data_IF_048186512360
#
_entry.id   IF_048186512360
#
_cell.length_a   1.000
_cell.length_b   1.000
_cell.length_c   1.000
_cell.angle_alpha   90.00
_cell.angle_beta   90.00
_cell.angle_gamma   90.00
#
_symmetry.space_group_name_H-M   'P 1'
#
loop_
_entity.id
_entity.type
_entity.pdbx_description
1 polymer ?
#
# COMPACT_ATOMS: atom_id res chain seq x y z
N UNK A 1 -27.98 -23.81 -6.70
CA UNK A 1 -28.16 -23.10 -7.44
C UNK A 1 -26.84 -22.70 -8.29
N UNK A 2 -26.36 -23.54 -9.36
CA UNK A 2 -24.87 -22.97 -9.66
C UNK A 2 -25.13 -22.42 -10.76
N UNK A 3 -24.33 -21.05 -10.24
CA UNK A 3 -24.56 -19.77 -11.59
C UNK A 3 -23.64 -20.62 -12.60
N UNK A 4 -24.37 -20.37 -14.10
CA UNK A 4 -23.78 -20.75 -15.30
C UNK A 4 -23.43 -19.34 -16.00
N UNK A 5 -21.98 -19.23 -16.19
CA UNK A 5 -21.03 -18.89 -17.00
C UNK A 5 -21.44 -19.19 -18.47
N UNK A 6 -22.49 -18.21 -19.09
CA UNK A 6 -22.34 -18.25 -20.90
C UNK A 6 -21.04 -17.02 -21.32
N UNK A 7 -20.25 -17.65 -21.82
CA UNK A 7 -19.53 -16.63 -22.25
C UNK A 7 -19.67 -16.52 -24.04
N UNK A 8 -20.29 -15.64 -24.43
CA UNK A 8 -20.65 -15.41 -25.67
C UNK A 8 -19.48 -15.21 -26.58
N UNK A 9 -19.39 -16.20 -27.42
CA UNK A 9 -18.26 -15.64 -28.53
C UNK A 9 -18.57 -15.99 -29.86
N UNK A 10 -18.60 -14.68 -31.18
CA UNK A 10 -18.64 -14.59 -32.31
C UNK A 10 -18.24 -14.99 -33.21
N UNK A 11 -18.46 -16.38 -34.04
CA UNK A 11 -17.41 -16.36 -35.17
C UNK A 11 -18.74 -15.71 -36.39
N UNK A 12 -17.87 -15.10 -37.43
CA UNK A 12 -18.44 -14.97 -38.56
C UNK A 12 -18.37 -15.99 -39.76
N UNK A 13 -19.08 -16.97 -40.39
CA UNK A 13 -18.45 -18.11 -41.27
C UNK A 13 -18.76 -17.50 -42.52
N UNK A 14 -18.01 -17.02 -43.56
CA UNK A 14 -18.33 -16.49 -45.01
C UNK A 14 -19.44 -17.24 -45.64
N UNK A 15 -20.24 -16.88 -46.71
CA UNK A 15 -21.29 -17.65 -47.17
C UNK A 15 -21.40 -16.78 -48.61
N UNK A 16 -21.51 -17.38 -49.96
CA UNK A 16 -21.30 -17.00 -51.15
C UNK A 16 -21.61 -16.06 -52.11
N UNK A 17 -22.95 -15.63 -50.79
CA UNK A 17 -24.23 -14.75 -51.79
C UNK A 17 -24.66 -13.36 -50.38
N UNK A 18 -23.75 -13.06 -49.86
CA UNK A 18 -24.03 -11.65 -49.58
C UNK A 18 -24.77 -10.97 -48.68
N UNK A 19 -25.54 -11.84 -48.05
CA UNK A 19 -26.57 -11.52 -46.72
C UNK A 19 -26.20 -12.29 -45.34
N UNK A 20 -25.94 -12.01 -44.44
CA UNK A 20 -25.76 -12.24 -42.93
C UNK A 20 -27.73 -13.00 -42.28
N UNK A 21 -27.64 -14.08 -42.32
CA UNK A 21 -28.39 -14.88 -41.24
C UNK A 21 -27.83 -15.27 -39.89
N UNK A 22 -28.69 -14.46 -39.09
CA UNK A 22 -28.11 -15.14 -37.73
C UNK A 22 -29.09 -16.50 -37.30
N UNK A 23 -28.48 -17.15 -37.42
CA UNK A 23 -29.90 -18.75 -37.03
C UNK A 23 -28.77 -19.17 -35.56
N UNK A 24 -29.98 -19.81 -34.41
CA UNK A 24 -29.85 -19.46 -32.97
C UNK A 24 -30.51 -21.29 -32.85
N UNK A 25 -29.49 -22.21 -33.10
CA UNK A 25 -29.67 -24.01 -33.04
C UNK A 25 -29.13 -24.08 -31.98
N UNK A 26 -29.56 -24.84 -30.56
CA UNK A 26 -29.26 -25.04 -29.40
C UNK A 26 -28.58 -26.26 -29.74
N UNK A 27 -27.40 -26.77 -30.04
CA UNK A 27 -26.61 -28.26 -30.09
C UNK A 27 -26.72 -28.74 -28.31
N UNK A 28 -27.38 -30.02 -28.41
CA UNK A 28 -27.41 -30.98 -27.18
C UNK A 28 -26.66 -31.73 -28.08
N UNK A 29 -24.95 -31.14 -26.69
CA UNK A 29 -23.78 -31.99 -26.94
C UNK A 29 -24.33 -33.30 -25.85
N UNK A 30 -24.44 -34.63 -26.15
CA UNK A 30 -24.74 -35.81 -25.35
C UNK A 30 -23.61 -36.55 -25.43
N UNK A 31 -22.46 -36.70 -24.54
CA UNK A 31 -20.90 -37.20 -24.58
C UNK A 31 -21.25 -38.53 -23.98
N UNK A 32 -20.73 -39.75 -24.32
CA UNK A 32 -20.75 -41.17 -23.75
C UNK A 32 -20.21 -41.04 -22.67
N UNK A 33 -20.53 -42.29 -21.67
CA UNK A 33 -20.07 -42.35 -20.70
C UNK A 33 -18.82 -43.51 -20.75
N UNK A 34 -17.62 -42.73 -20.91
CA UNK A 34 -16.33 -43.55 -20.35
C UNK A 34 -15.76 -43.67 -19.00
N UNK A 35 -15.82 -44.72 -18.46
CA UNK A 35 -15.42 -45.01 -16.99
C UNK A 35 -14.12 -44.70 -16.72
N UNK A 36 -13.54 -43.05 -16.15
CA UNK A 36 -12.22 -43.35 -15.78
C UNK A 36 -12.05 -44.20 -14.11
N UNK A 37 -11.25 -44.36 -13.92
CA UNK A 37 -11.14 -44.69 -12.29
C UNK A 37 -11.20 -43.34 -11.72
N UNK A 38 -12.09 -43.03 -10.82
CA UNK A 38 -11.66 -42.14 -10.19
C UNK A 38 -9.98 -41.97 -8.45
N UNK A 39 -9.59 -41.04 -9.20
CA UNK A 39 -8.73 -40.73 -7.74
C UNK A 39 -9.06 -40.20 -7.08
N UNK A 40 -9.35 -40.55 -6.11
CA UNK A 40 -9.96 -40.36 -5.00
C UNK A 40 -9.61 -39.37 -4.32
N UNK A 41 -10.40 -38.15 -4.35
CA UNK A 41 -9.94 -36.89 -3.99
C UNK A 41 -9.64 -36.97 -2.01
N UNK A 42 -9.15 -36.83 -1.42
CA UNK A 42 -8.95 -36.75 -0.21
C UNK A 42 -10.58 -35.67 0.73
N UNK A 43 -10.23 -36.14 1.49
CA UNK A 43 -11.99 -35.06 1.94
C UNK A 43 -10.98 -34.03 2.23
N UNK A 44 -12.06 -32.52 1.46
CA UNK A 44 -11.89 -31.47 1.79
C UNK A 44 -11.37 -30.99 3.21
N UNK A 45 -11.72 -31.80 4.34
CA UNK A 45 -10.96 -31.34 5.75
C UNK A 45 -9.33 -31.68 6.05
N UNK A 46 -8.49 -32.27 4.72
CA UNK A 46 -7.33 -32.50 4.77
C UNK A 46 -6.63 -31.37 3.90
N UNK A 47 -7.41 -30.57 3.28
CA UNK A 47 -6.65 -29.40 2.31
C UNK A 47 -6.30 -28.20 3.62
N UNK A 48 -7.20 -27.61 4.67
CA UNK A 48 -6.82 -27.01 5.74
C UNK A 48 -6.45 -27.70 6.76
N UNK A 49 -5.19 -28.29 7.37
CA UNK A 49 -5.33 -28.06 8.93
C UNK A 49 -5.82 -27.55 9.53
N UNK A 50 -6.93 -28.37 10.09
CA UNK A 50 -7.88 -27.79 11.54
C UNK A 50 -6.52 -28.20 12.81
N UNK A 51 -6.24 -27.13 13.91
CA UNK A 51 -5.55 -27.28 14.41
C UNK A 51 -4.35 -26.68 13.90
N UNK A 52 -3.93 -25.15 14.52
CA UNK A 52 -2.75 -25.08 15.21
C UNK A 52 -2.46 -25.71 16.33
N UNK A 53 -1.38 -26.82 15.86
CA UNK A 53 -0.82 -28.06 16.93
C UNK A 53 -0.32 -26.81 17.62
N UNK A 54 -0.45 -27.28 19.07
CA UNK A 54 0.60 -26.05 20.16
C UNK A 54 1.97 -26.64 19.68
N UNK A 55 2.73 -25.81 19.35
CA UNK A 55 4.27 -26.28 18.79
C UNK A 55 4.44 -27.11 19.96
N UNK A 56 4.71 -28.68 19.63
CA UNK A 56 5.06 -29.88 20.36
C UNK A 56 6.39 -29.89 20.00
N UNK A 57 6.84 -29.17 21.36
CA UNK A 57 8.62 -29.08 21.87
C UNK A 57 9.04 -30.47 21.96
N UNK A 58 9.01 -31.20 20.17
CA UNK A 58 10.49 -32.17 20.59
C UNK A 58 11.75 -32.14 20.77
N UNK A 59 12.68 -32.97 21.55
CA UNK A 59 13.37 -32.22 21.73
C UNK A 59 14.60 -31.93 20.55
N UNK A 60 14.07 -32.40 19.40
CA UNK A 60 15.03 -32.48 18.12
C UNK A 60 15.20 -31.25 18.05
N UNK A 61 13.69 -30.30 18.34
CA UNK A 61 13.69 -28.84 18.00
C UNK A 61 14.56 -27.99 18.47
N UNK A 62 14.98 -28.57 19.96
CA UNK A 62 15.93 -27.72 20.70
C UNK A 62 17.49 -27.82 20.11
N UNK A 63 17.54 -29.14 19.95
CA UNK A 63 19.24 -29.72 19.50
C UNK A 63 19.85 -28.98 18.49
N UNK A 64 19.06 -27.93 17.64
CA UNK A 64 19.05 -26.88 16.82
C UNK A 64 19.94 -25.54 17.76
N UNK A 65 19.60 -25.44 18.72
CA UNK A 65 19.52 -24.05 19.68
C UNK A 65 20.87 -24.11 20.79
N UNK A 66 21.79 -22.94 20.95
CA UNK A 66 22.34 -23.53 21.72
C UNK A 66 21.72 -22.45 23.01
N UNK A 67 21.80 -23.08 23.86
CA UNK A 67 20.58 -22.28 25.29
C UNK A 67 21.47 -21.25 26.21
N UNK A 68 23.02 -21.60 26.00
CA UNK A 68 24.31 -21.10 26.22
C UNK A 68 24.37 -19.48 26.09
N UNK A 69 24.00 -19.23 25.08
CA UNK A 69 24.32 -18.16 24.26
C UNK A 69 23.13 -16.62 25.01
N UNK A 70 24.02 -15.64 25.27
CA UNK A 70 23.60 -15.04 26.29
C UNK A 70 23.55 -13.60 25.11
N UNK A 71 24.01 -13.63 23.77
CA UNK A 71 23.89 -12.55 22.91
C UNK A 71 22.96 -11.82 23.03
N UNK A 72 22.58 -10.41 22.87
CA UNK A 72 21.56 -9.72 22.47
C UNK A 72 21.50 -8.49 21.58
N UNK A 73 20.18 -8.28 20.94
CA UNK A 73 20.38 -7.15 19.53
C UNK A 73 19.72 -6.08 20.08
N UNK A 74 19.54 -5.74 21.55
CA UNK A 74 18.96 -4.28 22.18
C UNK A 74 19.65 -3.22 21.91
N UNK A 75 20.77 -3.26 21.63
CA UNK A 75 21.87 -2.01 21.32
C UNK A 75 21.48 -2.07 19.63
N UNK A 76 21.26 -3.18 18.91
CA UNK A 76 21.02 -2.89 17.52
C UNK A 76 19.72 -1.98 17.43
N UNK A 77 18.88 -2.29 18.09
CA UNK A 77 17.27 -1.97 18.03
C UNK A 77 16.93 -0.27 18.85
N UNK A 78 18.08 0.03 19.64
CA UNK A 78 18.11 1.33 20.03
C UNK A 78 18.64 2.06 18.93
N UNK A 79 20.22 1.82 18.30
CA UNK A 79 20.41 2.30 17.56
C UNK A 79 19.93 3.03 15.84
N UNK A 80 19.37 1.62 15.73
CA UNK A 80 18.67 1.97 14.58
C UNK A 80 17.70 2.91 14.39
N UNK A 81 16.71 2.53 15.49
CA UNK A 81 15.65 3.02 15.79
C UNK A 81 15.64 4.70 16.23
N UNK A 82 16.65 4.97 16.87
CA UNK A 82 16.71 6.52 17.35
C UNK A 82 17.19 7.09 16.33
N UNK A 83 18.22 6.88 15.35
CA UNK A 83 18.72 7.56 13.95
C UNK A 83 17.75 7.47 13.55
N UNK A 84 16.78 6.46 13.31
CA UNK A 84 15.72 6.75 11.72
C UNK A 84 14.08 7.94 12.40
N UNK A 85 14.14 7.66 13.58
CA UNK A 85 13.62 8.38 14.52
C UNK A 85 14.12 9.97 14.55
N UNK A 86 15.17 10.18 14.65
CA UNK A 86 15.57 12.14 14.21
C UNK A 86 15.84 11.84 13.03
N UNK A 87 16.06 10.99 12.32
CA UNK A 87 16.26 11.67 10.94
C UNK A 87 14.58 11.80 10.21
N UNK A 88 14.35 11.08 10.34
CA UNK A 88 12.40 11.05 9.94
C UNK A 88 11.72 12.34 10.61
N UNK A 89 12.13 12.41 11.93
CA UNK A 89 11.66 13.67 12.31
C UNK A 89 12.16 15.07 11.61
N UNK A 90 12.99 14.99 11.63
CA UNK A 90 14.10 16.30 10.84
C UNK A 90 13.76 16.16 9.45
N UNK A 91 13.36 15.19 8.39
CA UNK A 91 13.08 15.70 7.03
C UNK A 91 11.50 15.93 6.98
N UNK A 92 10.34 15.63 7.76
CA UNK A 92 9.15 16.05 7.86
C UNK A 92 9.25 17.08 8.19
N UNK A 93 9.71 17.81 9.21
CA UNK A 93 10.14 19.19 9.75
C UNK A 93 10.69 19.75 8.88
N UNK A 94 11.14 19.84 8.13
CA UNK A 94 12.45 20.58 7.26
C UNK A 94 11.48 20.31 5.81
N UNK A 95 10.36 19.30 5.53
CA UNK A 95 9.23 19.90 4.57
C UNK A 95 8.05 20.32 4.71
N UNK A 96 7.65 20.34 5.62
CA UNK A 96 6.94 21.33 6.18
C UNK A 96 7.25 22.84 6.60
N UNK A 97 8.39 23.39 6.92
CA UNK A 97 8.83 24.26 6.48
C UNK A 97 8.86 24.95 5.39
N UNK A 98 9.54 23.92 4.20
CA UNK A 98 9.49 24.48 2.79
C UNK A 98 8.45 24.50 2.21
N UNK A 99 7.07 23.89 2.46
CA UNK A 99 6.27 24.01 1.85
C UNK A 99 5.89 25.37 2.73
N UNK A 100 5.02 25.43 3.59
CA UNK A 100 4.61 26.52 4.40
C UNK A 100 5.14 27.81 4.31
N UNK A 101 6.47 27.73 4.59
CA UNK A 101 7.02 29.13 4.22
C UNK A 101 7.72 29.26 2.84
N UNK A 102 8.62 28.49 2.18
CA UNK A 102 9.07 29.05 1.15
C UNK A 102 7.92 29.27 -0.22
N UNK A 103 7.34 27.65 -0.15
CA UNK A 103 6.52 28.01 -1.86
C UNK A 103 4.78 28.46 -1.24
N UNK A 104 4.56 28.10 0.11
CA UNK A 104 3.44 28.98 0.83
C UNK A 104 1.82 28.07 0.16
N UNK A 105 2.49 26.88 0.33
CA UNK A 105 1.06 26.24 -0.42
C UNK A 105 1.44 24.25 0.47
N UNK A 106 0.57 23.77 0.97
CA UNK A 106 0.47 22.70 1.30
C UNK A 106 -0.55 21.91 0.25
N UNK A 107 -0.25 20.42 -0.40
CA UNK A 107 -0.94 19.89 -0.74
C UNK A 107 -1.42 18.74 -0.21
N UNK A 108 -2.40 17.56 -1.00
CA UNK A 108 -2.69 16.35 -0.17
C UNK A 108 -1.61 15.78 0.44
N UNK A 109 -0.22 15.48 -0.22
CA UNK A 109 1.28 14.56 -0.18
C UNK A 109 1.68 14.96 1.01
N UNK A 110 1.48 16.56 1.43
CA UNK A 110 2.02 16.86 2.51
C UNK A 110 1.08 16.48 4.03
N UNK A 111 -0.09 16.18 3.77
CA UNK A 111 -0.42 15.61 5.08
C UNK A 111 -0.57 13.89 5.45
N UNK A 112 -0.66 13.44 4.31
CA UNK A 112 -0.11 12.00 3.88
C UNK A 112 0.94 11.68 4.67
N UNK A 113 1.99 12.81 4.37
CA UNK A 113 3.62 11.91 4.48
C UNK A 113 3.56 12.44 6.47
N UNK A 114 2.91 13.77 6.72
CA UNK A 114 3.06 13.84 8.33
C UNK A 114 1.99 12.92 9.26
N UNK A 115 0.90 12.26 8.05
CA UNK A 115 0.92 11.01 9.30
C UNK A 115 1.28 9.95 8.99
N UNK A 116 1.95 9.51 8.12
CA UNK A 116 3.08 9.00 8.10
C UNK A 116 4.41 8.68 8.83
N UNK A 117 4.64 9.93 9.09
CA UNK A 117 5.35 10.02 10.08
C UNK A 117 5.33 10.19 11.18
N UNK A 118 4.43 10.96 11.63
CA UNK A 118 3.57 10.51 13.13
C UNK A 118 3.76 8.67 13.52
N UNK A 119 2.89 7.95 12.70
CA UNK A 119 2.48 6.96 12.48
C UNK A 119 4.35 5.63 12.63
N UNK A 120 5.01 6.42 12.00
CA UNK A 120 6.48 5.72 11.96
C UNK A 120 7.32 5.93 13.42
N UNK A 121 6.92 7.14 13.64
CA UNK A 121 7.45 6.91 15.51
C UNK A 121 6.94 6.75 16.26
N UNK A 122 5.26 6.31 16.40
CA UNK A 122 4.79 5.68 16.82
C UNK A 122 5.04 4.36 17.20
N UNK A 123 5.09 3.53 16.03
CA UNK A 123 5.83 1.86 15.71
C UNK A 123 7.35 2.31 16.21
N UNK A 124 7.77 3.07 15.65
CA UNK A 124 9.52 2.78 16.33
C UNK A 124 9.58 2.67 18.05
N UNK A 125 8.78 3.98 18.53
CA UNK A 125 8.58 3.99 19.80
C UNK A 125 8.23 2.77 20.66
N UNK A 126 7.29 1.98 20.29
CA UNK A 126 6.87 1.03 20.70
C UNK A 126 7.46 -0.33 20.72
N UNK A 127 8.02 -0.06 19.21
CA UNK A 127 9.65 -1.00 19.21
C UNK A 127 10.75 -1.29 20.23
N UNK A 128 10.60 0.11 20.97
CA UNK A 128 12.04 0.49 21.81
C UNK A 128 11.39 -0.05 23.11
N UNK A 129 9.70 0.26 23.42
CA UNK A 129 9.47 -0.04 24.66
C UNK A 129 9.58 -1.44 24.74
N UNK A 130 9.21 -2.48 23.84
CA UNK A 130 9.26 -3.62 23.94
C UNK A 130 10.68 -4.21 24.74
N UNK A 131 11.62 -3.38 24.24
CA UNK A 131 12.84 -4.10 24.39
C UNK A 131 12.81 -4.20 25.90
N UNK A 132 12.41 -3.32 26.82
CA UNK A 132 12.30 -3.36 28.11
C UNK A 132 11.48 -4.81 28.71
N UNK A 133 11.06 -5.12 27.88
CA UNK A 133 9.91 -6.33 28.00
C UNK A 133 10.91 -7.73 27.74
N UNK A 134 11.74 -7.50 26.81
CA UNK A 134 12.43 -8.75 26.80
C UNK A 134 12.69 -8.80 24.87
N UNK A 135 12.10 -8.41 24.20
CA UNK A 135 12.78 -7.86 23.17
C UNK A 135 14.21 -7.57 22.79
N UNK A 136 14.83 -8.76 21.95
CA UNK A 136 16.19 -8.70 21.06
C UNK A 136 16.81 -9.34 22.55
N UNK A 137 16.35 -10.15 23.34
CA UNK A 137 16.89 -10.95 24.19
C UNK A 137 16.64 -12.69 23.61
N UNK A 138 17.33 -13.48 23.79
CA UNK A 138 17.18 -14.92 23.96
C UNK A 138 15.53 -15.72 24.67
N UNK A 139 14.53 -15.96 24.20
CA UNK A 139 13.60 -16.51 25.14
C UNK A 139 13.99 -17.08 26.69
N UNK A 140 15.24 -17.86 26.65
CA UNK A 140 15.29 -18.59 27.28
C UNK A 140 16.61 -17.52 28.95
N UNK A 141 17.16 -16.51 27.97
CA UNK A 141 17.73 -15.56 29.56
C UNK A 141 16.18 -14.78 29.90
N UNK A 142 14.92 -14.73 29.30
CA UNK A 142 14.39 -14.15 30.06
C UNK A 142 14.22 -14.73 32.03
N UNK A 143 13.79 -13.62 33.39
CA UNK A 143 14.00 -13.60 34.42
C UNK A 143 12.90 -14.62 34.83
N UNK A 144 13.26 -16.33 35.33
CA UNK A 144 12.42 -16.74 36.17
C UNK A 144 12.04 -16.26 37.66
N UNK A 145 10.88 -16.64 38.25
CA UNK A 145 10.00 -17.62 37.92
C UNK A 145 8.91 -17.25 36.51
N UNK A 146 8.26 -18.47 35.75
CA UNK A 146 7.95 -18.36 34.36
C UNK A 146 6.43 -17.54 34.85
N UNK A 147 6.04 -17.14 35.80
CA UNK A 147 4.86 -16.52 35.65
C UNK A 147 5.04 -14.95 35.54
N UNK A 148 6.69 -15.00 35.99
CA UNK A 148 6.61 -13.01 35.74
C UNK A 148 7.65 -13.13 33.96
N UNK A 149 7.82 -14.14 33.35
CA UNK A 149 8.32 -14.43 32.07
C UNK A 149 6.76 -14.06 31.13
N UNK A 150 5.70 -15.01 31.41
CA UNK A 150 4.83 -14.99 31.01
C UNK A 150 4.17 -13.46 31.11
N UNK A 151 3.97 -12.88 31.82
CA UNK A 151 3.51 -11.41 32.01
C UNK A 151 4.52 -10.64 30.95
N UNK A 152 5.86 -10.29 31.26
CA UNK A 152 6.99 -10.52 30.09
C UNK A 152 6.93 -10.17 28.83
N UNK A 153 6.92 -11.68 28.48
CA UNK A 153 6.49 -11.84 26.91
C UNK A 153 4.78 -11.30 26.39
N UNK A 154 3.54 -11.47 27.03
CA UNK A 154 2.40 -10.90 27.42
C UNK A 154 2.64 -9.17 26.15
N UNK A 155 3.28 -8.60 27.47
CA UNK A 155 4.01 -7.16 27.14
C UNK A 155 4.41 -6.86 25.89
N UNK A 156 5.50 -7.71 25.76
CA UNK A 156 6.52 -7.35 24.59
C UNK A 156 6.00 -8.07 23.48
N UNK A 157 5.02 -8.79 23.19
CA UNK A 157 3.84 -9.10 22.16
C UNK A 157 2.66 -8.03 21.90
N UNK A 158 1.96 -7.25 23.04
CA UNK A 158 1.25 -6.36 22.86
C UNK A 158 1.48 -5.64 22.25
N UNK A 159 3.02 -4.64 22.77
CA UNK A 159 3.90 -3.60 22.20
C UNK A 159 4.05 -3.72 20.83
N UNK A 160 4.30 -5.07 20.51
CA UNK A 160 5.24 -5.20 19.19
C UNK A 160 3.83 -5.34 17.69
N UNK A 161 2.65 -5.87 18.73
CA UNK A 161 1.67 -5.60 18.27
C UNK A 161 1.22 -4.19 17.57
N UNK A 162 0.88 -3.50 18.84
CA UNK A 162 1.02 -1.95 18.29
C UNK A 162 1.43 -1.26 17.36
N UNK A 163 2.75 -1.75 17.03
CA UNK A 163 4.11 -1.19 16.47
C UNK A 163 3.39 -1.78 14.96
N UNK A 164 3.30 -3.34 14.88
CA UNK A 164 2.66 -3.85 13.27
C UNK A 164 1.77 -3.10 13.17
N UNK A 165 0.31 -2.48 13.82
CA UNK A 165 -0.58 -1.37 13.38
C UNK A 165 -0.39 -0.87 12.84
N UNK A 166 0.23 0.47 13.65
CA UNK A 166 0.91 1.94 13.15
C UNK A 166 2.06 1.69 11.88
N UNK A 167 2.81 0.36 11.72
CA UNK A 167 3.43 0.68 10.81
C UNK A 167 2.93 0.29 9.52
N UNK A 168 1.46 -0.90 9.52
CA UNK A 168 0.73 -0.84 8.40
C UNK A 168 0.19 -0.01 7.86
N UNK A 169 -0.17 0.92 8.71
CA UNK A 169 -0.61 2.22 8.15
C UNK A 169 -0.01 3.36 7.88
N UNK A 170 1.51 3.06 8.06
CA UNK A 170 2.40 4.48 8.49
C UNK A 170 2.70 3.96 6.35
N UNK A 171 3.10 2.52 5.88
CA UNK A 171 2.96 2.12 4.94
C UNK A 171 2.36 2.53 3.94
N UNK A 172 0.97 2.67 4.26
CA UNK A 172 0.19 2.69 3.31
C UNK A 172 0.38 4.17 2.82
N UNK A 173 0.18 5.02 4.11
CA UNK A 173 0.22 6.92 3.75
C UNK A 173 1.31 7.14 2.86
N UNK A 174 2.82 5.90 2.91
CA UNK A 174 3.80 6.92 2.38
C UNK A 174 3.53 6.64 0.86
N UNK A 175 3.13 5.32 0.76
CA UNK A 175 2.46 5.32 -0.87
C UNK A 175 1.83 5.75 -1.22
N UNK A 176 0.66 6.61 -0.21
CA UNK A 176 -0.47 7.16 -1.37
C UNK A 176 0.34 8.56 -1.46
N UNK A 177 1.13 9.07 -0.58
CA UNK A 177 1.73 10.22 -0.73
C UNK A 177 3.13 10.37 -2.01
N UNK A 178 3.43 8.73 -2.21
CA UNK A 178 4.12 8.79 -3.90
C UNK A 178 3.31 8.74 -4.36
N UNK A 179 2.48 8.19 -4.76
CA UNK A 179 1.49 8.19 -5.81
C UNK A 179 0.82 9.56 -6.18
N UNK A 180 0.11 10.09 -5.00
CA UNK A 180 -0.78 11.50 -5.05
C UNK A 180 0.71 13.06 -5.73
N UNK A 181 1.87 12.31 -5.31
CA UNK A 181 2.92 13.29 -5.99
C UNK A 181 3.36 12.89 -7.20
N UNK A 182 3.09 12.04 -7.50
CA UNK A 182 3.24 11.39 -8.90
C UNK A 182 2.57 11.78 -9.99
N UNK A 183 1.18 11.86 -9.37
CA UNK A 183 -0.02 12.23 -10.28
C UNK A 183 0.18 13.68 -10.71
N UNK A 184 0.58 14.29 -9.54
CA UNK A 184 0.80 15.98 -9.72
C UNK A 184 2.06 16.21 -10.99
N UNK A 185 3.12 15.31 -10.66
CA UNK A 185 4.30 15.43 -11.73
C UNK A 185 3.82 15.19 -12.76
N UNK A 186 3.39 14.18 -13.08
CA UNK A 186 2.96 13.45 -14.66
C UNK A 186 1.82 13.71 -15.32
N UNK A 187 1.66 14.11 -16.35
CA UNK A 187 0.29 14.68 -17.11
C UNK A 187 -0.26 13.49 -18.03
N UNK A 188 0.66 12.32 -18.60
CA UNK A 188 0.64 11.19 -19.12
C UNK A 188 -0.29 10.45 -18.61
N UNK A 189 -1.37 10.66 -19.67
CA UNK A 189 -2.87 9.78 -19.31
C UNK A 189 -2.51 8.42 -19.35
N UNK A 190 -1.88 7.44 -19.69
CA UNK A 190 -1.53 5.83 -19.42
C UNK A 190 -0.65 5.82 -18.09
N UNK A 191 0.34 6.40 -17.61
CA UNK A 191 0.30 6.60 -16.48
C UNK A 191 -0.32 6.72 -15.60
N UNK A 192 -1.30 7.51 -15.75
CA UNK A 192 -2.08 8.14 -14.90
C UNK A 192 -3.11 6.91 -14.29
N UNK A 193 -3.45 6.22 -15.50
CA UNK A 193 -4.18 5.33 -15.05
C UNK A 193 -3.70 4.12 -14.28
N UNK A 194 -2.58 3.98 -14.46
CA UNK A 194 -1.75 2.71 -13.38
C UNK A 194 -1.54 3.42 -12.21
N UNK A 195 -1.32 5.15 -12.43
CA UNK A 195 -0.96 5.30 -10.94
C UNK A 195 -2.15 5.39 -9.95
N UNK A 196 -3.75 5.68 -10.42
CA UNK A 196 -4.73 5.85 -10.02
C UNK A 196 -5.39 4.06 -9.88
N UNK A 197 -5.27 3.03 -10.29
CA UNK A 197 -5.51 1.46 -10.11
C UNK A 197 -4.21 1.54 -8.65
N UNK A 198 -3.04 1.32 -9.32
CA UNK A 198 -2.37 1.27 -7.95
C UNK A 198 -2.61 2.22 -6.65
N UNK A 199 -2.86 3.60 -6.66
CA UNK A 199 -3.50 3.98 -5.17
C UNK A 199 -4.45 3.30 -4.69
N UNK A 200 -5.56 2.72 -5.55
CA UNK A 200 -6.55 2.01 -5.33
C UNK A 200 -6.56 0.69 -4.39
N UNK A 201 -5.54 0.19 -5.04
CA UNK A 201 -4.75 -1.17 -4.61
C UNK A 201 -3.92 -1.11 -3.09
N UNK A 202 -3.38 0.40 -3.40
CA UNK A 202 -2.51 -0.11 -2.04
C UNK A 202 -3.37 1.05 -0.71
N UNK A 203 -4.80 1.45 -1.11
CA UNK A 203 -5.76 1.91 -0.18
C UNK A 203 -6.46 0.75 0.41
N UNK A 204 -6.73 -0.31 -0.38
CA UNK A 204 -7.88 -1.31 -0.61
C UNK A 204 -6.58 -2.80 0.56
N UNK A 205 -5.22 -2.76 0.16
CA UNK A 205 -4.30 -3.26 1.09
C UNK A 205 -4.01 -2.66 2.31
N UNK A 206 -3.83 -1.77 2.54
CA UNK A 206 -3.44 -1.03 3.87
C UNK A 206 -4.91 -0.83 4.72
N UNK A 207 -5.97 -0.86 4.09
CA UNK A 207 -7.54 -0.94 5.04
C UNK A 207 -7.17 -2.01 5.63
N UNK A 208 -6.88 -3.60 4.84
CA UNK A 208 -7.10 -4.38 4.76
C UNK A 208 -5.88 -5.39 5.77
N UNK A 209 -5.02 -5.09 6.00
CA UNK A 209 -3.79 -5.27 6.57
C UNK A 209 -3.76 -4.72 7.89
N UNK A 210 -4.57 -3.34 8.38
CA UNK A 210 -4.26 -2.92 9.61
C UNK A 210 -5.72 -4.16 10.02
N UNK A 211 -7.17 -3.65 9.20
CA UNK A 211 -8.10 -4.65 10.09
C UNK A 211 -7.50 -5.84 10.19
N UNK A 212 -6.93 -6.51 9.19
CA UNK A 212 -6.36 -8.28 9.60
C UNK A 212 -5.33 -8.02 10.82
N UNK A 213 -5.21 -6.96 11.11
CA UNK A 213 -3.84 -6.71 12.05
C UNK A 213 -4.73 -7.03 13.29
N UNK A 214 -5.54 -6.16 13.35
CA UNK A 214 -6.79 -5.63 14.67
C UNK A 214 -7.53 -6.99 15.19
N UNK A 215 -8.01 -7.43 13.63
CA UNK A 215 -8.50 -8.48 14.03
C UNK A 215 -8.48 -9.99 13.98
N UNK A 216 -7.07 -10.08 14.27
CA UNK A 216 -5.74 -11.19 14.04
C UNK A 216 -6.80 -12.31 14.82
N UNK A 217 -7.49 -12.23 15.71
CA UNK A 217 -7.73 -13.39 17.03
C UNK A 217 -9.41 -13.03 17.46
N UNK A 218 -10.18 -13.98 17.52
CA UNK A 218 -11.41 -13.95 18.43
C UNK A 218 -11.05 -14.21 19.62
N UNK A 219 -11.49 -13.78 21.11
CA UNK A 219 -10.94 -12.50 21.25
C UNK A 219 -10.45 -11.78 20.84
N UNK A 220 -10.15 -10.31 20.55
CA UNK A 220 -8.92 -9.91 20.09
C UNK A 220 -7.88 -9.72 21.45
N UNK A 221 -8.27 -9.86 22.05
CA UNK A 221 -7.22 -9.94 23.69
C UNK A 221 -5.89 -10.98 23.45
N UNK A 222 -6.86 -11.88 22.34
CA UNK A 222 -5.90 -13.05 22.61
C UNK A 222 -4.65 -13.24 21.35
N UNK A 223 -4.60 -11.61 20.85
CA UNK A 223 -3.47 -11.42 19.96
C UNK A 223 -1.91 -11.10 20.93
N UNK A 224 -2.34 -10.90 22.38
CA UNK A 224 -1.03 -10.99 23.05
C UNK A 224 -1.66 -11.46 24.44
N UNK A 225 -2.28 -12.22 24.69
CA UNK A 225 -2.87 -12.42 26.17
C UNK A 225 -3.11 -14.08 24.99
N UNK A 226 -2.11 -15.03 25.66
CA UNK A 226 -2.30 -16.56 25.22
C UNK A 226 -2.64 -17.15 26.45
N UNK A 227 -2.98 -17.19 27.69
CA UNK A 227 -3.96 -17.23 28.73
C UNK A 227 -5.21 -17.80 28.18
N UNK A 228 -5.74 -17.19 27.18
CA UNK A 228 -7.06 -17.43 26.75
C UNK A 228 -7.24 -18.59 26.08
N UNK A 229 -7.66 -19.98 26.70
CA UNK A 229 -7.61 -21.13 25.66
C UNK A 229 -8.83 -20.92 24.65
N UNK A 230 -9.59 -20.23 24.52
CA UNK A 230 -10.66 -20.80 23.88
C UNK A 230 -10.75 -19.65 22.43
N UNK A 231 -9.47 -19.34 22.09
CA UNK A 231 -9.48 -18.17 20.93
C UNK A 231 -9.11 -19.11 19.71
N UNK A 232 -9.64 -18.16 19.01
CA UNK A 232 -9.49 -18.19 17.42
C UNK A 232 -8.79 -17.67 17.16
N UNK A 233 -7.63 -17.85 16.25
CA UNK A 233 -6.37 -17.04 15.28
C UNK A 233 -6.31 -17.37 14.23
N UNK A 234 -6.23 -16.58 12.80
CA UNK A 234 -5.63 -17.10 11.79
C UNK A 234 -4.15 -17.56 12.08
N UNK A 235 -3.53 -18.17 10.68
CA UNK A 235 -2.37 -17.90 10.83
C UNK A 235 -1.22 -16.69 10.10
N UNK A 236 -1.53 -15.71 11.19
CA UNK A 236 -0.44 -14.83 11.09
C UNK A 236 0.75 -14.26 10.28
N UNK A 237 1.44 -15.57 10.30
CA UNK A 237 2.61 -15.70 9.82
C UNK A 237 2.68 -15.98 8.26
N UNK A 238 1.82 -16.54 7.84
CA UNK A 238 1.61 -16.67 6.60
C UNK A 238 0.91 -15.21 6.08
N UNK A 239 -0.11 -14.36 6.60
CA UNK A 239 -0.59 -13.19 6.30
C UNK A 239 0.37 -12.42 6.39
N UNK A 240 1.48 -12.24 7.54
CA UNK A 240 2.89 -12.02 6.99
C UNK A 240 3.35 -11.79 5.74
N UNK A 241 3.44 -12.92 5.42
CA UNK A 241 4.30 -13.63 3.87
C UNK A 241 3.95 -12.91 2.82
N UNK A 242 2.12 -13.28 2.79
CA UNK A 242 1.44 -12.96 1.55
C UNK A 242 1.09 -11.35 1.52
N UNK A 243 1.33 -10.78 2.79
CA UNK A 243 1.05 -9.63 2.76
C UNK A 243 2.23 -8.93 2.49
N UNK A 244 3.71 -9.31 2.48
CA UNK A 244 5.13 -8.79 1.93
C UNK A 244 5.01 -8.63 0.67
N UNK A 245 4.46 -9.91 0.19
CA UNK A 245 4.88 -10.55 -1.17
C UNK A 245 3.89 -9.15 -2.20
N UNK A 246 2.94 -9.10 -1.67
CA UNK A 246 1.83 -8.21 -2.08
C UNK A 246 2.93 -6.23 -2.31
N UNK A 247 3.32 -6.06 -0.77
CA UNK A 247 3.74 -4.74 -0.76
C UNK A 247 5.47 -4.44 -2.13
N UNK A 248 6.12 -5.53 -1.93
CA UNK A 248 7.23 -5.99 -2.83
C UNK A 248 6.33 -5.09 -4.27
N UNK A 249 5.87 -5.80 -4.53
CA UNK A 249 5.17 -5.86 -5.72
C UNK A 249 4.61 -4.33 -6.31
N UNK A 250 4.09 -3.76 -5.13
CA UNK A 250 3.43 -2.54 -5.11
C UNK A 250 5.04 -1.78 -5.29
N UNK A 251 5.82 -1.85 -4.39
CA UNK A 251 7.06 -0.91 -4.33
C UNK A 251 7.77 -1.20 -5.44
N UNK A 252 8.07 -2.21 -6.33
CA UNK A 252 8.00 -2.47 -7.83
C UNK A 252 7.84 -1.71 -9.09
N UNK A 253 6.30 -1.69 -8.61
CA UNK A 253 5.35 -0.55 -9.62
C UNK A 253 5.83 0.41 -9.08
N UNK A 254 6.06 1.35 -8.01
CA UNK A 254 6.06 2.18 -7.51
C UNK A 254 7.28 2.84 -7.77
N UNK A 255 8.61 1.89 -7.97
CA UNK A 255 9.93 2.29 -9.14
C UNK A 255 10.06 2.18 -10.60
N UNK A 256 8.83 0.92 -10.80
CA UNK A 256 8.64 1.42 -12.33
C UNK A 256 8.51 2.50 -13.03
N UNK A 257 7.28 2.69 -12.65
CA UNK A 257 5.81 3.51 -13.36
C UNK A 257 6.56 4.87 -13.93
N UNK A 258 7.50 5.78 -13.29
CA UNK A 258 8.21 6.36 -14.15
C UNK A 258 9.56 6.36 -14.79
N UNK A 259 10.05 5.00 -14.95
CA UNK A 259 11.27 4.99 -15.53
C UNK A 259 11.08 5.30 -17.05
N UNK A 260 9.90 4.43 -17.68
CA UNK A 260 10.31 5.01 -19.52
C UNK A 260 10.02 6.57 -19.62
N UNK A 261 8.86 6.69 -18.96
CA UNK A 261 8.88 8.44 -19.37
C UNK A 261 10.34 9.35 -19.06
N UNK A 262 10.72 9.14 -18.40
CA UNK A 262 12.28 9.72 -18.02
C UNK A 262 12.74 9.52 -19.30
N UNK A 263 13.03 8.26 -19.49
CA UNK A 263 13.60 7.66 -20.85
C UNK A 263 13.81 8.49 -22.32
N UNK A 264 12.14 8.52 -22.71
CA UNK A 264 11.58 9.37 -23.58
C UNK A 264 11.80 10.80 -23.63
N UNK A 265 12.06 11.19 -22.59
CA UNK A 265 12.50 12.84 -22.87
C UNK A 265 13.82 13.50 -22.42
N UNK A 266 14.15 14.47 -23.65
CA UNK A 266 15.58 14.94 -23.90
C UNK A 266 15.31 15.78 -22.26
N UNK A 267 15.76 15.73 -21.32
CA UNK A 267 15.97 16.23 -20.12
C UNK A 267 17.66 16.80 -19.95
N UNK A 268 18.05 17.93 -19.37
CA UNK A 268 19.62 18.44 -19.31
C UNK A 268 19.82 17.75 -18.49
N UNK A 269 21.52 17.39 -18.30
CA UNK A 269 22.01 16.38 -17.44
C UNK A 269 21.48 16.63 -15.89
N UNK A 270 21.38 17.72 -15.30
CA UNK A 270 21.30 18.14 -13.72
C UNK A 270 20.18 17.74 -13.72
N UNK A 271 19.09 18.06 -14.16
CA UNK A 271 17.49 17.43 -13.88
C UNK A 271 17.69 15.76 -13.55
N UNK A 272 18.71 15.10 -14.90
CA UNK A 272 18.60 13.62 -15.07
C UNK A 272 19.20 13.02 -13.39
N UNK A 273 20.10 14.27 -12.93
CA UNK A 273 20.62 13.60 -11.88
C UNK A 273 20.52 13.47 -10.70
N UNK A 274 19.53 14.54 -10.53
CA UNK A 274 18.05 14.71 -9.22
C UNK A 274 17.42 13.24 -9.63
N UNK A 275 16.69 13.41 -10.60
CA UNK A 275 15.96 12.34 -11.07
C UNK A 275 16.75 11.16 -10.60
N UNK A 276 18.11 10.74 -10.74
CA UNK A 276 18.67 9.42 -10.57
C UNK A 276 18.62 8.92 -9.17
N UNK A 277 18.90 10.43 -8.27
CA UNK A 277 18.70 9.67 -7.01
C UNK A 277 17.68 9.49 -6.57
N UNK A 278 16.51 10.19 -6.75
CA UNK A 278 15.24 9.87 -6.55
C UNK A 278 14.87 8.05 -6.47
N UNK A 279 15.00 7.69 -8.01
CA UNK A 279 15.11 6.66 -8.20
C UNK A 279 16.35 5.76 -7.63
N UNK A 280 17.36 5.79 -7.01
CA UNK A 280 18.40 5.15 -6.31
C UNK A 280 17.71 5.08 -5.23
N UNK A 281 16.98 6.09 -4.02
CA UNK A 281 16.27 6.35 -2.86
C UNK A 281 15.16 5.04 -3.16
N UNK A 282 14.32 5.20 -4.42
CA UNK A 282 13.35 4.56 -4.09
C UNK A 282 13.62 2.78 -4.77
N UNK A 283 14.68 2.67 -5.28
CA UNK A 283 15.59 0.87 -5.57
C UNK A 283 15.82 0.49 -4.25
N UNK A 284 16.58 1.46 -3.17
CA UNK A 284 17.09 0.86 -1.88
C UNK A 284 15.82 0.83 -0.62
N UNK A 285 14.47 1.34 -1.10
CA UNK A 285 13.06 1.23 -0.47
C UNK A 285 13.05 -0.57 -1.15
N UNK A 286 12.69 -0.64 -1.85
CA UNK A 286 12.21 -2.29 -2.83
C UNK A 286 13.35 -3.12 -2.51
N UNK A 287 14.60 -2.54 -2.36
CA UNK A 287 15.63 -4.02 -1.70
C UNK A 287 15.34 -4.46 -0.13
N UNK A 288 14.93 -3.00 0.51
CA UNK A 288 14.86 -3.17 2.43
C UNK A 288 13.72 -3.86 2.15
N UNK A 289 12.54 -3.83 1.12
CA UNK A 289 11.18 -4.86 1.28
C UNK A 289 11.20 -6.18 1.03
N UNK A 290 12.42 -6.72 -0.05
CA UNK A 290 13.27 -7.98 -0.21
C UNK A 290 13.68 -8.46 0.88
N UNK A 291 14.88 -7.75 1.64
CA UNK A 291 15.76 -8.18 2.72
C UNK A 291 14.59 -8.85 4.06
N UNK A 292 13.68 -7.72 3.93
CA UNK A 292 12.62 -7.63 5.30
C UNK A 292 11.68 -9.22 5.10
N UNK A 293 11.51 -10.05 4.26
CA UNK A 293 10.36 -11.04 3.77
C UNK A 293 11.78 -11.98 3.87
N UNK A 294 13.17 -12.03 3.47
CA UNK A 294 14.11 -13.35 3.78
C UNK A 294 14.37 -13.37 5.15
N UNK A 295 14.58 -11.62 6.31
CA UNK A 295 14.44 -11.78 7.52
C UNK A 295 13.33 -12.76 7.86
N UNK A 296 12.19 -12.54 7.62
CA UNK A 296 10.68 -13.31 8.26
C UNK A 296 11.44 -14.93 8.26
N UNK A 297 11.97 -15.33 7.33
CA UNK A 297 12.22 -16.98 7.63
C UNK A 297 12.95 -17.28 8.58
N UNK A 298 13.51 -16.42 9.40
CA UNK A 298 14.33 -17.10 10.26
C UNK A 298 13.45 -16.78 11.66
N UNK A 299 12.44 -16.31 11.36
CA UNK A 299 11.26 -16.15 12.60
C UNK A 299 10.50 -17.75 13.09
N UNK A 300 10.84 -18.51 12.59
CA UNK A 300 10.13 -19.42 12.76
C UNK A 300 11.12 -21.05 13.55
N UNK A 301 10.79 -20.19 14.72
CA UNK A 301 11.29 -21.40 15.76
C UNK A 301 10.66 -21.08 17.22
N UNK A 302 11.48 -21.28 18.02
CA UNK A 302 10.93 -21.06 19.55
C UNK A 302 11.58 -19.49 20.00
N UNK A 303 12.80 -18.93 19.33
CA UNK A 303 13.37 -17.95 19.73
C UNK A 303 12.60 -16.62 19.02
N UNK A 304 11.63 -16.80 19.09
CA UNK A 304 10.44 -15.68 18.51
C UNK A 304 11.05 -14.38 18.85
N UNK A 305 11.48 -13.92 20.44
CA UNK A 305 11.74 -12.95 20.78
C UNK A 305 12.93 -12.10 19.76
N UNK A 306 14.34 -12.95 19.40
CA UNK A 306 15.65 -12.73 19.13
C UNK A 306 15.44 -12.51 17.73
N UNK A 307 14.91 -13.24 17.06
CA UNK A 307 15.33 -13.24 16.01
C UNK A 307 13.73 -12.38 14.56
N UNK A 308 13.15 -12.02 15.16
CA UNK A 308 12.07 -10.93 14.95
C UNK A 308 12.72 -9.33 15.68
N UNK A 309 13.51 -9.34 15.37
CA UNK A 309 14.63 -7.93 15.51
C UNK A 309 14.60 -7.36 14.16
N UNK A 310 15.30 -8.62 13.48
CA UNK A 310 15.52 -8.00 12.46
C UNK A 310 14.83 -7.70 11.54
N UNK A 311 13.54 -8.24 11.02
CA UNK A 311 12.30 -8.10 9.90
C UNK A 311 11.85 -6.68 10.81
N UNK A 312 11.67 -6.28 11.84
CA UNK A 312 11.13 -5.69 12.48
C UNK A 312 12.25 -4.25 12.58
N UNK A 313 13.41 -3.87 12.41
CA UNK A 313 14.30 -3.07 12.10
C UNK A 313 13.88 -2.93 10.88
N UNK A 314 14.00 -3.71 9.56
CA UNK A 314 13.80 -3.42 8.48
C UNK A 314 12.49 -2.70 7.75
N UNK A 315 11.25 -2.93 8.29
CA UNK A 315 10.47 -2.69 8.56
C UNK A 315 10.35 -1.15 8.86
N UNK A 316 11.07 -0.60 9.82
CA UNK A 316 10.90 0.83 9.86
C UNK A 316 11.62 1.93 9.06
N UNK A 317 13.14 1.13 8.63
CA UNK A 317 13.83 1.66 7.20
C UNK A 317 12.77 1.79 6.19
N UNK A 318 12.09 0.59 6.18
CA UNK A 318 11.66 0.66 4.81
C UNK A 318 10.10 2.26 4.90
N UNK A 319 9.90 2.26 6.10
CA UNK A 319 9.04 3.59 6.00
C UNK A 319 9.47 4.82 6.05
N UNK A 320 10.71 4.65 6.42
CA UNK A 320 12.05 5.81 6.52
C UNK A 320 12.33 5.96 5.49
N UNK A 321 12.72 5.54 4.88
CA UNK A 321 13.63 6.01 3.43
C UNK A 321 12.35 6.11 2.15
N UNK A 322 10.91 5.44 2.44
CA UNK A 322 9.69 5.94 1.81
C UNK A 322 9.51 7.60 2.11
N UNK A 323 9.60 8.02 3.50
CA UNK A 323 9.38 9.29 3.77
C UNK A 323 10.52 10.22 3.14
N UNK A 324 11.57 10.12 3.49
CA UNK A 324 13.01 10.44 2.47
C UNK A 324 12.28 10.64 1.45
N UNK A 325 12.54 9.63 0.49
CA UNK A 325 12.71 9.42 -0.85
C UNK A 325 11.01 10.63 -1.32
N UNK A 326 10.14 10.37 -1.01
CA UNK A 326 8.91 11.39 -1.54
C UNK A 326 9.28 13.17 -0.91
N UNK A 327 9.73 13.11 0.24
CA UNK A 327 10.50 14.44 0.60
C UNK A 327 11.49 15.33 -0.09
N UNK A 328 12.41 14.31 -0.72
CA UNK A 328 13.29 15.35 -1.65
C UNK A 328 12.88 16.37 -2.81
N UNK A 329 12.01 15.27 -3.78
CA UNK A 329 11.85 16.94 -4.75
C UNK A 329 10.74 18.25 -4.42
N UNK A 330 10.47 17.74 -3.19
CA UNK A 330 9.41 19.08 -2.38
C UNK A 330 10.86 19.83 -1.48
N UNK A 331 11.67 19.58 -1.60
CA UNK A 331 12.44 20.65 -0.58
C UNK A 331 13.86 20.81 -1.65
N UNK A 332 13.87 20.59 -3.06
CA UNK A 332 14.36 21.51 -4.19
C UNK A 332 14.54 22.96 -3.81
N UNK A 333 13.62 23.75 -3.80
CA UNK A 333 13.69 25.46 -3.61
C UNK A 333 14.76 25.31 -2.08
N UNK A 334 14.27 24.89 -1.18
CA UNK A 334 15.03 25.03 0.10
C UNK A 334 17.11 24.68 -0.19
N UNK A 335 16.99 23.21 -0.78
CA UNK A 335 18.83 23.12 -1.13
C UNK A 335 19.31 24.22 -2.02
N UNK A 336 18.17 24.64 -2.86
CA UNK A 336 19.07 25.94 -3.34
C UNK A 336 19.57 27.01 -3.11
N UNK A 337 18.96 27.10 -1.88
CA UNK A 337 19.10 28.18 -1.07
C UNK A 337 20.33 27.78 0.42
N UNK A 338 20.73 27.07 0.40
CA UNK A 338 21.73 26.08 1.42
C UNK A 338 23.18 25.66 0.62
N UNK A 339 22.69 25.66 -0.92
CA UNK A 339 23.65 25.39 -1.58
C UNK A 339 24.95 26.05 -2.09
N UNK A 340 26.25 26.35 -1.11
CA UNK A 340 27.41 26.53 -1.42
C UNK A 340 27.01 27.47 -3.06
N UNK A 341 27.75 28.84 -3.61
CA UNK A 341 27.92 29.35 -4.79
C UNK A 341 28.63 28.02 -6.38
N UNK A 342 29.16 26.95 -6.31
CA UNK A 342 29.25 26.07 -6.67
C UNK A 342 28.44 24.74 -6.93
N UNK A 343 27.26 24.78 -6.26
CA UNK A 343 25.90 24.44 -6.37
C UNK A 343 24.75 25.18 -6.53
N UNK A 344 24.68 26.24 -6.11
CA UNK A 344 23.77 27.46 -6.59
C UNK A 344 23.60 27.52 -7.95
N UNK A 345 24.89 26.78 -9.12
CA UNK A 345 24.28 26.88 -10.55
C UNK A 345 23.35 25.66 -11.07
N UNK A 346 23.66 24.76 -10.26
CA UNK A 346 23.29 23.43 -9.91
C UNK A 346 21.75 23.47 -10.23
N UNK A 347 20.85 24.37 -9.13
CA UNK A 347 19.55 24.48 -8.57
C UNK A 347 19.00 25.33 -9.48
N UNK A 348 19.37 27.10 -9.51
CA UNK A 348 19.02 28.08 -10.10
C UNK A 348 18.08 28.19 -11.73
N UNK A 349 19.52 27.55 -11.91
CA UNK A 349 19.07 26.93 -13.46
C UNK A 349 17.24 26.72 -13.85
N UNK A 350 17.06 25.96 -13.27
CA UNK A 350 15.24 25.58 -13.81
C UNK A 350 14.33 26.11 -13.61
N UNK A 351 14.36 27.40 -12.93
CA UNK A 351 13.32 28.34 -13.16
C UNK A 351 13.46 29.16 -14.49
N UNK A 352 14.70 29.54 -14.87
CA UNK A 352 15.31 30.68 -16.33
C UNK A 352 14.48 30.10 -17.63
N UNK A 353 14.43 28.71 -17.85
CA UNK A 353 13.83 28.53 -19.09
C UNK A 353 12.74 28.80 -19.61
N UNK A 354 12.17 29.60 -19.05
CA UNK A 354 10.56 29.99 -18.89
C UNK A 354 10.59 31.70 -19.14
N UNK A 355 12.41 32.31 -19.33
CA UNK A 355 11.91 33.89 -19.18
C UNK A 355 12.86 34.60 -20.08
N UNK A 356 13.15 33.85 -21.49
CA UNK A 356 13.53 34.61 -22.64
C UNK A 356 12.74 34.62 -23.10
N UNK A 357 11.46 35.90 -23.66
CA UNK A 357 11.17 36.59 -24.90
C UNK A 357 11.01 38.46 -24.14
N UNK A 358 11.48 38.54 -24.21
CA UNK A 358 11.51 40.08 -24.07
C UNK A 358 10.39 40.69 -25.04
N UNK A 359 9.28 41.40 -24.79
CA UNK A 359 8.23 41.95 -25.16
C UNK A 359 6.73 41.62 -25.03
N UNK A 360 6.13 42.63 -23.79
CA UNK A 360 5.07 43.05 -23.95
C UNK A 360 4.92 43.44 -22.67
N UNK A 361 4.04 44.74 -22.00
CA UNK A 361 3.07 45.21 -21.25
C UNK A 361 1.94 44.52 -21.30
N UNK A 362 1.56 43.98 -19.80
CA UNK A 362 0.56 44.35 -19.76
C UNK A 362 0.12 43.87 -18.02
N UNK A 363 -0.25 45.09 -17.84
CA UNK A 363 -1.25 45.20 -16.47
C UNK A 363 -1.35 43.72 -15.83
N UNK A 364 -0.78 44.04 -14.10
CA UNK A 364 -1.37 43.60 -12.58
C UNK A 364 -2.74 43.00 -12.55
N UNK A 365 -3.02 42.31 -12.75
CA UNK A 365 -4.50 41.70 -12.38
C UNK A 365 -4.47 40.35 -11.32
N UNK A 366 -4.85 41.23 -10.45
CA UNK A 366 -4.20 39.88 -9.12
C UNK A 366 -5.61 38.97 -8.81
N UNK A 367 -4.97 37.78 -8.20
CA UNK A 367 -7.03 36.83 -8.21
C UNK A 367 -6.72 35.59 -9.05
N UNK A 368 -5.97 34.45 -8.61
CA UNK A 368 -7.03 33.23 -9.03
C UNK A 368 -6.52 32.11 -8.35
N UNK A 369 -7.02 32.10 -7.13
CA UNK A 369 -7.16 30.47 -5.90
C UNK A 369 -7.39 30.03 -5.79
N UNK A 370 -9.03 30.74 -6.40
CA UNK A 370 -10.32 29.46 -6.64
C UNK A 370 -10.54 28.64 -7.46
N UNK A 371 -9.79 28.55 -8.49
CA UNK A 371 -10.12 27.56 -9.78
C UNK A 371 -9.97 26.34 -9.53
N UNK A 372 -9.40 25.82 -8.58
CA UNK A 372 -9.09 24.23 -8.45
C UNK A 372 -10.32 23.79 -7.60
N UNK A 373 -10.45 24.35 -6.10
CA UNK A 373 -11.69 24.19 -5.78
C UNK A 373 -12.70 24.39 -6.24
N UNK A 374 -13.31 25.26 -7.17
CA UNK A 374 -14.33 25.55 -8.04
C UNK A 374 -14.98 24.72 -9.03
N UNK A 375 -13.71 23.87 -9.35
CA UNK A 375 -14.27 22.91 -10.16
C UNK A 375 -14.44 21.84 -10.16
N UNK A 376 -14.30 21.14 -8.58
CA UNK A 376 -14.88 19.81 -8.03
C UNK A 376 -16.43 20.45 -7.59
N UNK A 377 -16.90 21.53 -6.88
CA UNK A 377 -17.96 22.30 -6.89
C UNK A 377 -19.01 22.22 -7.51
N UNK A 378 -18.60 22.55 -8.56
CA UNK A 378 -19.22 22.50 -10.57
C UNK A 378 -19.68 21.43 -10.70
N UNK A 379 -18.73 20.53 -10.61
CA UNK A 379 -18.99 19.08 -10.80
C UNK A 379 -20.09 18.53 -9.95
N UNK A 380 -19.93 18.85 -8.62
CA UNK A 380 -20.81 17.85 -7.66
C UNK A 380 -22.48 18.58 -7.53
N UNK A 381 -22.45 20.31 -7.96
CA UNK A 381 -23.40 20.57 -7.99
C UNK A 381 -24.17 20.43 -9.07
N UNK A 382 -23.33 20.31 -10.38
CA UNK A 382 -23.92 19.32 -11.82
C UNK A 382 -24.48 17.99 -11.37
N UNK A 383 -23.76 17.57 -10.99
CA UNK A 383 -24.46 15.97 -10.62
C UNK A 383 -25.66 15.59 -9.66
N UNK A 384 -25.92 17.04 -8.86
CA UNK A 384 -26.77 17.11 -7.56
C UNK A 384 -28.03 17.16 -8.35
N UNK A 385 -27.64 18.52 -9.25
CA UNK A 385 -28.74 18.75 -10.42
C UNK A 385 -29.13 17.62 -11.89
N UNK A 386 -28.47 17.11 -11.97
CA UNK A 386 -28.81 16.15 -12.43
C UNK A 386 -29.22 15.40 -12.00
N UNK A 387 -29.03 14.27 -10.96
CA UNK A 387 -30.16 13.62 -10.41
C UNK A 387 -31.88 14.30 -9.73
N UNK A 388 -32.07 15.91 -9.86
CA UNK A 388 -32.86 16.73 -9.41
C UNK A 388 -33.65 16.29 -10.47
N UNK A 389 -33.36 16.47 -11.73
CA UNK A 389 -33.60 16.76 -13.32
C UNK A 389 -34.11 14.98 -13.60
N UNK A 390 -33.75 14.37 -12.99
CA UNK A 390 -33.50 12.53 -13.54
C UNK A 390 -34.80 12.08 -12.17
N UNK A 391 -35.19 12.75 -11.32
CA UNK A 391 -36.63 12.71 -10.27
C UNK A 391 -37.59 12.88 -10.61
N UNK A 392 -37.54 14.63 -11.47
CA UNK A 392 -38.59 15.17 -11.93
C UNK A 392 -39.18 14.66 -12.87
N UNK A 393 -38.24 13.98 -14.05
CA UNK A 393 -38.83 13.49 -15.11
C UNK A 393 -39.14 12.13 -14.94
N UNK A 394 -38.60 11.27 -14.00
CA UNK A 394 -39.45 10.35 -13.46
C UNK A 394 -40.34 10.15 -12.87
N UNK A 395 -40.77 11.26 -12.38
CA UNK A 395 -41.77 11.62 -11.43
C UNK A 395 -43.20 11.86 -12.44
N UNK A 396 -42.71 12.40 -13.60
CA UNK A 396 -43.79 13.12 -14.32
C UNK A 396 -44.17 11.69 -15.45
N UNK A 397 -43.29 10.80 -15.84
CA UNK A 397 -43.04 9.20 -15.99
C UNK A 397 -44.50 8.56 -15.41
N UNK A 398 -44.30 8.54 -13.73
CA UNK A 398 -44.92 7.79 -13.08
C UNK A 398 -46.23 7.98 -12.57
N UNK A 399 -46.54 9.55 -13.12
CA UNK A 399 -47.79 9.97 -12.89
C UNK A 399 -48.90 10.02 -14.65
N UNK A 400 -48.13 9.28 -15.29
CA UNK A 400 -49.13 9.69 -16.74
C UNK A 400 -49.29 8.28 -17.59
N UNK A 401 -49.12 6.59 -16.30
CA UNK A 401 -49.02 5.51 -15.86
C UNK A 401 -50.45 5.10 -15.88
N UNK A 402 -51.23 5.78 -14.60
CA UNK A 402 -52.46 5.31 -14.12
C UNK A 402 -53.25 5.58 -15.37
N UNK A 403 -54.08 5.19 -16.67
CA UNK A 403 -55.29 4.77 -17.54
C UNK A 403 -55.05 3.90 -17.99
N UNK A 404 -56.24 2.84 -18.33
CA UNK A 404 -56.19 1.65 -18.82
C UNK A 404 -55.95 1.58 -20.33
N UNK A 405 -55.42 0.61 -21.01
CA UNK A 405 -55.56 -0.17 -22.69
C UNK A 405 -53.85 -0.46 -22.36
N UNK A 406 -53.76 -1.57 -22.75
CA UNK A 406 -52.67 -2.25 -23.85
C UNK A 406 -53.12 -2.02 -25.41
N UNK A 407 -52.17 -2.10 -26.19
CA UNK A 407 -51.31 -3.31 -26.10
C UNK A 407 -49.82 -2.70 -27.02
N UNK A 408 -48.96 -3.41 -26.52
CA UNK A 408 -47.82 -4.05 -27.34
C UNK A 408 -46.95 -3.68 -28.80
N UNK A 409 -46.01 -3.08 -29.05
CA UNK A 409 -45.21 -3.00 -30.42
C UNK A 409 -43.53 -2.93 -29.91
N UNK A 410 -42.90 -3.74 -29.83
CA UNK A 410 -42.47 -4.48 -30.78
C UNK A 410 -40.77 -3.37 -30.91
N UNK A 411 -39.39 -3.24 -30.15
CA UNK A 411 -38.52 -2.19 -30.59
C UNK A 411 -37.44 -2.76 -31.07
N UNK A 412 -36.84 -2.61 -32.35
CA UNK A 412 -36.15 -2.50 -33.48
C UNK A 412 -35.17 -2.43 -33.44
N UNK A 413 -33.73 -3.53 -32.85
CA UNK A 413 -32.50 -3.31 -32.66
C UNK A 413 -31.51 -2.68 -34.50
N UNK A 414 -31.11 -1.63 -34.72
CA UNK A 414 -30.51 -1.30 -35.81
C UNK A 414 -28.79 -1.60 -35.11
N UNK A 415 -28.26 -2.10 -36.24
CA UNK A 415 -26.94 -2.59 -36.65
C UNK A 415 -25.50 -1.46 -35.97
#
# INVERSE_FOLDING_TARGET
MPFIVLIPYRIAVPSPEGVYECQYEPQKLTVPSLAYPQPQMPPLHSLFPRQAERPSFSPDTLAGYNLSDKSTQKPTIWQVNLVLIVLVGAVVSLRIVCRAYITRRLFVDDYLIILAGLFTLVSASMALAATRYGLGEHIWNLPLPVDNMLEMLTQCVKHMYVAHVFYSAAGAFTKLSILTSYLRIFSAKALRWILYGTAIVVTAMGVCAVLATIFQCSPVKAAWDYTIADSKCFPFVDFLYANAGVNIAIDFVLVAAPLPYFWSLNIPLRQRLMICVLFGVGFIGFAASIIRIVSLSDVKGIDVTYYLVSPLNWTIIECSLGIICVSVPPMRPLLAKLAPPCFSSYISEGDQASKVYPGSQQRTQQGDVHGVMGMQLEEIEMAAKREREMQSSTGELLASVDGPGTPKSVQRCSV
#
